data_IF_530547682513
#
_entry.id   IF_530547682513
#
_cell.length_a   1.000
_cell.length_b   1.000
_cell.length_c   1.000
_cell.angle_alpha   90.00
_cell.angle_beta   90.00
_cell.angle_gamma   90.00
#
_symmetry.space_group_name_H-M   'P 1'
#
loop_
_entity.id
_entity.type
_entity.pdbx_description
1 polymer ?
#
# COMPACT_ATOMS: atom_id res chain seq x y z
N UNK A 1 7.02 -6.99 11.61
CA UNK A 1 5.67 -7.72 11.91
C UNK A 1 5.72 -8.55 13.03
N UNK A 2 6.88 -8.81 13.05
CA UNK A 2 7.21 -9.62 14.80
C UNK A 2 7.04 -9.12 15.74
N UNK A 3 7.10 -7.86 15.56
CA UNK A 3 7.58 -6.79 16.86
C UNK A 3 6.51 -6.35 17.90
N UNK A 4 6.24 -6.52 19.20
CA UNK A 4 5.77 -5.82 20.09
C UNK A 4 4.80 -4.66 19.75
N UNK A 5 6.17 -3.47 19.22
CA UNK A 5 5.47 -2.41 18.86
C UNK A 5 4.72 -2.40 17.49
N UNK A 6 3.31 -1.51 17.43
CA UNK A 6 1.87 -1.30 16.36
C UNK A 6 2.87 -0.64 15.42
N UNK A 7 3.77 0.10 15.95
CA UNK A 7 3.97 0.92 14.69
C UNK A 7 4.85 0.44 13.64
N UNK A 8 5.84 -0.52 14.45
CA UNK A 8 6.72 -1.26 13.49
C UNK A 8 6.07 -2.42 12.97
N UNK A 9 4.85 -2.95 13.44
CA UNK A 9 3.71 -4.22 12.77
C UNK A 9 3.56 -3.42 11.17
N UNK A 10 2.83 -2.09 11.57
CA UNK A 10 2.13 -0.97 10.23
C UNK A 10 3.56 -1.02 9.19
N UNK A 11 4.62 -0.34 9.67
CA UNK A 11 5.91 -0.12 8.78
C UNK A 11 6.38 -1.78 7.95
N UNK A 12 5.98 -2.94 8.54
CA UNK A 12 6.36 -3.96 8.21
C UNK A 12 5.39 -4.49 6.64
N UNK A 13 3.97 -4.07 7.69
CA UNK A 13 2.56 -4.09 6.40
C UNK A 13 2.63 -3.30 5.20
N UNK A 14 3.44 -2.03 4.88
CA UNK A 14 4.12 -1.08 4.03
C UNK A 14 4.59 -1.67 2.98
N UNK A 15 6.04 -2.53 3.85
CA UNK A 15 6.38 -2.65 3.16
C UNK A 15 6.18 -3.75 2.66
N UNK A 16 5.83 -4.89 3.07
CA UNK A 16 5.13 -6.36 2.46
C UNK A 16 4.14 -5.52 1.21
N UNK A 17 3.05 -5.04 1.10
CA UNK A 17 2.30 -4.43 0.62
C UNK A 17 2.69 -4.09 -1.23
N UNK A 18 3.65 -3.13 -1.06
CA UNK A 18 4.45 -2.70 -1.84
C UNK A 18 5.39 -3.52 -1.98
N UNK A 19 5.97 -4.56 -1.97
CA UNK A 19 6.89 -5.85 -2.24
C UNK A 19 6.20 -7.10 -3.14
N UNK A 20 4.64 -6.88 -2.40
CA UNK A 20 3.49 -7.64 -3.10
C UNK A 20 3.47 -7.14 -4.85
N UNK A 21 3.01 -5.85 -4.78
CA UNK A 21 2.33 -4.84 -5.77
C UNK A 21 4.09 -5.00 -7.19
N UNK A 22 5.46 -5.03 -6.29
CA UNK A 22 6.62 -5.20 -7.35
C UNK A 22 6.48 -6.83 -7.76
N UNK A 23 6.44 -7.82 -6.72
CA UNK A 23 6.28 -9.57 -6.76
C UNK A 23 5.41 -9.09 -8.23
N UNK A 24 4.08 -8.61 -8.26
CA UNK A 24 2.83 -9.17 -8.94
C UNK A 24 3.32 -8.20 -10.51
N UNK A 25 3.98 -6.97 -10.34
CA UNK A 25 4.53 -6.58 -11.78
C UNK A 25 5.70 -6.96 -12.53
N UNK A 26 6.69 -7.54 -11.44
CA UNK A 26 7.64 -8.68 -12.03
C UNK A 26 7.34 -9.49 -12.55
N UNK A 27 6.18 -10.49 -11.90
CA UNK A 27 5.58 -11.71 -12.53
C UNK A 27 4.83 -11.56 -13.60
N UNK A 28 3.93 -10.39 -14.23
CA UNK A 28 2.72 -10.02 -15.10
C UNK A 28 4.34 -9.72 -16.70
N UNK A 29 5.47 -9.38 -16.37
CA UNK A 29 6.74 -9.25 -17.51
C UNK A 29 6.37 -7.78 -17.90
N UNK A 30 7.28 -7.29 -18.48
CA UNK A 30 7.54 -5.84 -18.78
C UNK A 30 7.86 -5.85 -20.49
N UNK A 31 7.59 -6.29 -21.50
CA UNK A 31 8.39 -6.69 -22.94
C UNK A 31 9.06 -5.02 -23.01
N UNK A 32 10.21 -5.35 -23.47
CA UNK A 32 10.99 -3.74 -23.58
C UNK A 32 10.34 -3.08 -24.69
N UNK A 33 10.05 -1.61 -24.52
CA UNK A 33 9.37 -0.93 -25.36
C UNK A 33 7.62 -0.59 -25.00
N UNK A 34 7.42 -1.62 -23.96
CA UNK A 34 6.22 -1.80 -23.97
C UNK A 34 4.92 -0.38 -23.04
N UNK A 35 4.25 -0.39 -23.82
CA UNK A 35 3.41 0.99 -23.59
C UNK A 35 2.73 0.74 -22.78
N UNK A 36 2.21 2.27 -22.25
CA UNK A 36 1.17 2.22 -21.08
C UNK A 36 -0.55 1.34 -21.78
N UNK A 37 -0.84 0.71 -20.65
CA UNK A 37 -2.17 0.48 -21.93
C UNK A 37 -3.30 1.18 -21.61
N UNK A 38 -3.20 2.39 -22.42
CA UNK A 38 -4.09 3.63 -22.59
C UNK A 38 -4.37 3.46 -24.51
N UNK A 39 -5.73 3.45 -24.72
CA UNK A 39 -6.13 3.79 -25.71
C UNK A 39 -6.14 4.82 -26.62
N UNK A 40 -5.02 5.37 -26.89
CA UNK A 40 -5.45 6.64 -27.77
C UNK A 40 -6.65 6.80 -28.43
N UNK A 41 -7.48 7.78 -27.63
CA UNK A 41 -9.14 8.43 -28.79
C UNK A 41 -8.85 8.61 -30.40
N UNK A 42 -7.93 9.23 -30.36
CA UNK A 42 -7.51 10.01 -32.03
C UNK A 42 -6.87 8.84 -33.06
N UNK A 43 -5.96 7.90 -32.78
CA UNK A 43 -5.49 6.42 -33.00
C UNK A 43 -5.59 5.24 -32.42
N UNK A 44 -6.86 4.82 -32.50
CA UNK A 44 -6.56 3.49 -31.92
C UNK A 44 -6.30 2.44 -32.16
N UNK A 45 -5.87 2.59 -33.31
CA UNK A 45 -5.10 1.48 -34.44
C UNK A 45 -3.45 1.66 -33.94
N UNK A 46 -2.69 2.78 -33.59
CA UNK A 46 -1.38 2.97 -32.51
C UNK A 46 -1.10 1.85 -31.41
N UNK A 47 -2.33 1.82 -31.05
CA UNK A 47 -2.64 0.64 -29.37
C UNK A 47 -2.11 -0.78 -30.44
N UNK A 48 -2.88 -1.10 -31.00
CA UNK A 48 -2.11 -2.27 -31.71
C UNK A 48 -0.74 -2.42 -32.21
N UNK A 49 0.20 -1.78 -32.37
CA UNK A 49 1.13 -1.29 -33.53
C UNK A 49 2.49 -1.63 -32.28
N UNK A 50 2.04 -1.61 -31.03
CA UNK A 50 3.73 -1.65 -30.12
C UNK A 50 2.93 -3.04 -29.05
N UNK A 51 4.07 -3.62 -28.43
CA UNK A 51 3.37 -4.19 -27.13
C UNK A 51 3.10 -3.69 -26.18
N UNK A 52 2.09 -3.80 -25.30
CA UNK A 52 1.72 -2.90 -23.98
C UNK A 52 1.66 -3.53 -22.91
N UNK A 53 1.86 -3.48 -21.81
CA UNK A 53 2.00 -3.71 -20.39
C UNK A 53 0.75 -4.21 -20.18
N UNK A 54 0.84 -5.67 -19.03
CA UNK A 54 -0.65 -6.31 -18.81
C UNK A 54 -1.64 -4.99 -17.92
N UNK A 55 -2.46 -5.24 -18.97
CA UNK A 55 -3.82 -4.25 -18.08
C UNK A 55 -4.39 -5.38 -17.09
N UNK A 56 -4.40 -5.94 -16.79
CA UNK A 56 -4.69 -6.83 -15.62
C UNK A 56 -4.44 -7.06 -14.39
N UNK A 57 -2.83 -6.89 -14.61
CA UNK A 57 -1.78 -6.82 -13.21
C UNK A 57 -1.89 -5.79 -13.35
N UNK A 58 -2.42 -4.41 -13.95
CA UNK A 58 -2.30 -3.28 -13.77
C UNK A 58 -3.56 -3.05 -12.69
N UNK A 59 -4.27 -3.23 -12.76
CA UNK A 59 -5.80 -3.28 -12.35
C UNK A 59 -5.60 -3.95 -10.95
N UNK A 60 -5.37 -5.14 -11.19
CA UNK A 60 -5.11 -5.65 -9.49
C UNK A 60 -3.68 -5.07 -8.95
N UNK A 61 -2.80 -4.32 -9.36
CA UNK A 61 -2.19 -3.51 -8.38
C UNK A 61 -2.95 -2.49 -8.06
N UNK A 62 -3.45 -1.89 -8.69
CA UNK A 62 -4.27 -0.97 -8.70
C UNK A 62 -5.41 -0.96 -7.04
N UNK A 63 -6.06 -2.26 -7.22
CA UNK A 63 -6.69 -2.90 -6.07
C UNK A 63 -6.08 -3.22 -4.37
N UNK A 64 -4.71 -3.79 -5.43
CA UNK A 64 -4.24 -3.63 -3.76
C UNK A 64 -3.50 -2.59 -3.18
N UNK A 65 -3.16 -1.70 -3.85
CA UNK A 65 -2.90 -0.32 -3.42
C UNK A 65 -3.74 0.15 -2.50
N UNK A 66 -5.25 0.20 -2.76
CA UNK A 66 -6.30 0.71 -2.47
C UNK A 66 -6.62 0.11 -0.63
N UNK A 67 -6.83 -1.28 -1.30
CA UNK A 67 -6.92 -2.34 -0.10
C UNK A 67 -5.70 -1.50 1.34
N UNK A 68 -4.14 -1.72 0.52
CA UNK A 68 -3.31 -1.81 1.87
C UNK A 68 -3.23 -0.31 2.14
N UNK A 69 -3.44 1.12 1.81
CA UNK A 69 -4.11 2.34 2.00
C UNK A 69 -5.21 2.17 2.91
N UNK A 70 -6.35 1.41 3.08
CA UNK A 70 -7.55 1.48 3.73
C UNK A 70 -6.89 0.67 5.13
N UNK A 71 -6.09 -0.92 5.04
CA UNK A 71 -5.38 -1.02 6.11
C UNK A 71 -4.43 -0.47 6.51
N UNK A 72 -3.95 0.31 6.41
CA UNK A 72 -2.84 1.50 7.00
C UNK A 72 -3.20 2.57 7.78
N UNK A 73 -4.50 3.15 6.84
CA UNK A 73 -5.26 4.58 7.41
C UNK A 73 -5.74 3.48 8.93
N UNK A 74 -6.44 2.10 8.84
CA UNK A 74 -7.03 1.54 10.02
C UNK A 74 -5.41 1.35 11.25
N UNK A 75 -4.79 0.65 10.66
CA UNK A 75 -3.95 0.02 11.16
C UNK A 75 -2.99 1.87 12.03
N UNK A 76 -2.80 2.60 11.63
CA UNK A 76 -2.20 4.22 12.05
C UNK A 76 -3.27 4.52 12.60
N UNK A 77 -4.80 4.84 13.19
CA UNK A 77 -6.00 5.00 14.02
C UNK A 77 -5.59 4.32 15.06
N UNK A 78 -5.72 2.81 14.91
CA UNK A 78 -5.75 1.98 16.16
C UNK A 78 -4.20 2.15 17.39
N UNK A 79 -2.98 2.52 16.23
CA UNK A 79 -1.62 3.06 16.64
C UNK A 79 -2.04 4.67 17.18
N UNK A 80 -2.52 5.34 17.45
CA UNK A 80 -3.28 6.71 17.54
C UNK A 80 -3.97 5.90 18.63
N UNK A 81 -4.71 5.23 18.81
CA UNK A 81 -6.15 4.91 19.81
C UNK A 81 -5.29 4.88 21.35
N UNK A 82 -4.48 3.58 20.98
CA UNK A 82 -3.34 2.68 22.01
C UNK A 82 -2.83 3.87 22.78
N UNK A 83 -1.42 4.94 21.79
CA UNK A 83 -1.34 6.45 22.73
C UNK A 83 -2.35 7.14 22.73
N UNK A 84 -3.23 7.28 22.60
CA UNK A 84 -3.96 7.85 23.72
C UNK A 84 -4.64 7.11 25.34
N UNK A 85 -4.51 6.33 24.72
CA UNK A 85 -4.73 5.47 26.02
C UNK A 85 -3.96 5.27 27.38
N UNK A 86 -2.53 5.04 26.59
CA UNK A 86 -1.67 5.25 27.40
C UNK A 86 -1.35 6.36 28.09
N UNK A 87 -1.59 7.88 27.50
CA UNK A 87 -1.30 9.23 27.94
C UNK A 87 -2.41 9.43 29.43
N UNK A 88 -3.76 8.62 29.03
CA UNK A 88 -5.23 8.75 29.99
C UNK A 88 -4.80 7.78 31.52
N UNK A 89 -3.48 7.04 31.89
CA UNK A 89 -3.11 6.69 33.02
C UNK A 89 -2.00 6.66 33.63
N UNK A 90 -2.03 7.48 33.53
CA UNK A 90 -0.87 8.62 34.63
C UNK A 90 -1.40 8.93 35.34
N UNK A 91 -1.21 8.56 37.06
CA UNK A 91 -2.59 9.15 38.27
C UNK A 91 -1.13 10.42 38.84
N UNK A 92 -1.83 11.61 38.36
CA UNK A 92 -1.82 12.73 39.35
C UNK A 92 -2.51 12.27 40.55
N UNK A 93 -0.98 11.76 40.70
CA UNK A 93 -0.62 11.62 42.68
C UNK A 93 0.73 11.91 43.13
N UNK A 94 0.76 13.12 43.22
CA UNK A 94 2.03 13.25 43.99
C UNK A 94 1.44 14.60 44.16
N UNK A 95 0.24 15.05 45.28
CA UNK A 95 0.29 15.85 46.39
C UNK A 95 -0.93 14.77 47.26
N UNK A 96 -0.01 14.36 48.53
CA UNK A 96 -0.45 14.83 49.83
C UNK A 96 0.81 14.14 50.70
N UNK A 97 1.93 15.26 51.28
CA UNK A 97 2.50 14.45 52.23
C UNK A 97 2.19 14.74 53.43
#
# INVERSE_FOLDING_TARGET
MLSRDVQLVAIGFFLLSNGVNLFVLTSAGMPAGAAPPLIPADDPAAALARPTADPLAQAFILTAIVIGFGMAAFLLGMAVDIHRRKGKREPSGRDDA
#
